data_IF_754251746558
#
_entry.id   IF_754251746558
#
_cell.length_a   1.000
_cell.length_b   1.000
_cell.length_c   1.000
_cell.angle_alpha   90.00
_cell.angle_beta   90.00
_cell.angle_gamma   90.00
#
_symmetry.space_group_name_H-M   'P 1'
#
loop_
_entity.id
_entity.type
_entity.pdbx_description
1 polymer ?
#
# COMPACT_ATOMS: atom_id res chain seq x y z
N UNK A 1 3.33 12.54 6.45
CA UNK A 1 3.86 11.26 6.93
C UNK A 1 4.10 10.59 8.69
N UNK A 2 4.31 9.91 9.03
CA UNK A 2 4.31 9.65 10.17
C UNK A 2 4.38 8.28 11.21
N UNK A 3 5.09 8.58 12.11
CA UNK A 3 5.47 6.73 12.44
C UNK A 3 4.95 6.39 13.13
N UNK A 4 4.85 5.26 13.12
CA UNK A 4 3.85 4.39 13.78
C UNK A 4 4.14 3.10 14.82
N UNK A 5 5.86 3.44 15.13
CA UNK A 5 6.60 2.41 16.05
C UNK A 5 8.27 2.86 15.74
N UNK A 6 8.50 2.53 17.26
CA UNK A 6 9.85 2.96 17.15
C UNK A 6 10.97 2.27 16.63
N UNK A 7 10.76 1.57 15.72
CA UNK A 7 11.55 0.68 14.97
C UNK A 7 12.07 1.45 13.66
N UNK A 8 13.55 1.13 13.05
CA UNK A 8 13.50 1.84 11.72
C UNK A 8 12.86 1.80 10.67
N UNK A 9 12.20 1.44 10.30
CA UNK A 9 11.40 0.67 9.47
C UNK A 9 9.81 1.36 9.69
N UNK A 10 9.52 2.37 10.58
CA UNK A 10 7.95 1.76 11.55
C UNK A 10 8.02 3.60 11.34
N UNK A 11 8.51 4.25 10.08
CA UNK A 11 8.43 5.53 9.77
C UNK A 11 8.20 5.16 8.23
N UNK A 12 7.10 6.05 7.55
CA UNK A 12 6.96 6.06 6.00
C UNK A 12 8.54 6.53 5.32
N UNK A 13 9.04 7.68 5.65
CA UNK A 13 10.06 7.39 4.95
C UNK A 13 11.18 6.82 4.70
N UNK A 14 11.35 6.07 5.85
CA UNK A 14 12.48 5.38 6.03
C UNK A 14 11.85 3.96 5.48
N UNK A 15 10.92 3.42 5.11
CA UNK A 15 9.96 2.47 4.62
C UNK A 15 10.64 2.75 3.31
N UNK A 16 10.13 3.79 2.65
CA UNK A 16 10.58 4.06 1.06
C UNK A 16 11.76 4.19 1.04
N UNK A 17 12.74 4.37 1.51
CA UNK A 17 14.15 4.35 1.83
C UNK A 17 14.70 2.90 1.30
N UNK A 18 14.01 1.79 2.15
CA UNK A 18 14.18 0.62 2.28
C UNK A 18 13.92 0.16 0.57
N UNK A 19 12.57 0.40 0.50
CA UNK A 19 11.98 -0.23 -1.08
C UNK A 19 12.66 0.28 -1.96
N UNK A 20 12.94 1.74 -2.25
CA UNK A 20 13.87 2.04 -3.00
C UNK A 20 15.10 1.78 -3.40
N UNK A 21 16.13 1.25 -1.96
CA UNK A 21 17.20 0.82 -2.52
C UNK A 21 16.91 -0.17 -2.97
N UNK A 22 15.85 -1.32 -2.37
CA UNK A 22 15.69 -2.68 -2.76
C UNK A 22 15.63 -2.83 -4.46
N UNK A 23 14.78 -2.36 -5.26
CA UNK A 23 14.44 -1.84 -6.19
C UNK A 23 15.48 -1.33 -7.29
N UNK A 24 16.13 -0.38 -6.66
CA UNK A 24 17.62 0.13 -7.09
C UNK A 24 18.34 -1.57 -7.63
N UNK A 25 18.85 -1.93 -6.50
CA UNK A 25 19.42 -3.56 -6.53
C UNK A 25 19.04 -4.48 -7.54
N UNK A 26 17.43 -4.59 -7.31
CA UNK A 26 16.91 -5.69 -8.24
C UNK A 26 16.72 -5.01 -9.63
N UNK A 27 17.20 -3.71 -9.91
CA UNK A 27 17.36 -2.90 -11.35
C UNK A 27 18.73 -3.92 -11.78
N UNK A 28 19.54 -3.62 -10.91
CA UNK A 28 21.44 -4.46 -11.09
C UNK A 28 22.18 -3.41 -10.80
N UNK A 29 21.77 -1.90 -10.31
CA UNK A 29 22.48 -1.13 -10.13
C UNK A 29 23.42 -1.63 -9.09
N UNK A 30 24.77 -0.79 -8.93
CA UNK A 30 25.89 -1.22 -8.05
C UNK A 30 25.34 -0.64 -7.26
N UNK A 31 26.14 -1.32 -5.72
CA UNK A 31 25.90 -0.57 -4.42
C UNK A 31 25.66 0.98 -4.15
N UNK A 32 26.17 1.75 -5.20
CA UNK A 32 27.37 2.64 -5.23
C UNK A 32 26.20 3.71 -6.21
N UNK A 33 25.81 3.73 -7.56
CA UNK A 33 24.78 3.66 -8.22
C UNK A 33 23.12 3.79 -7.22
N UNK A 34 23.18 2.78 -6.90
CA UNK A 34 21.91 2.77 -5.79
C UNK A 34 21.71 3.58 -4.97
N UNK A 35 22.72 4.03 -4.33
CA UNK A 35 23.47 5.17 -3.64
C UNK A 35 22.74 6.22 -3.96
N UNK A 36 23.25 6.78 -4.91
CA UNK A 36 23.26 7.63 -5.86
C UNK A 36 21.83 8.33 -6.58
N UNK A 37 21.31 7.10 -6.78
CA UNK A 37 19.73 7.08 -7.40
C UNK A 37 18.90 7.37 -6.06
N UNK A 38 18.95 6.75 -4.46
CA UNK A 38 18.59 7.48 -3.32
C UNK A 38 18.76 8.88 -3.19
N UNK A 39 20.18 9.62 -3.07
CA UNK A 39 19.87 10.60 -2.39
C UNK A 39 19.32 11.46 -4.14
N UNK A 40 19.25 11.76 -5.36
CA UNK A 40 18.66 12.05 -6.21
C UNK A 40 17.13 12.01 -5.49
N UNK A 41 16.48 10.86 -5.30
CA UNK A 41 15.21 10.77 -5.27
C UNK A 41 14.44 11.57 -4.13
N UNK A 42 15.73 11.33 -2.67
CA UNK A 42 15.56 11.90 -1.63
C UNK A 42 15.93 13.35 -1.67
N UNK A 43 16.47 14.09 -2.17
CA UNK A 43 17.47 15.50 -2.04
C UNK A 43 16.87 16.11 -1.47
N UNK A 44 15.68 16.94 -1.30
CA UNK A 44 14.82 17.39 -0.78
C UNK A 44 14.43 17.61 0.59
N UNK A 45 14.44 16.11 0.89
CA UNK A 45 14.44 15.65 2.34
C UNK A 45 15.31 16.08 3.02
N UNK A 46 16.77 15.85 2.20
CA UNK A 46 17.83 15.74 3.01
C UNK A 46 18.23 17.17 3.81
N UNK A 47 17.54 18.18 3.23
CA UNK A 47 17.47 19.47 3.91
C UNK A 47 17.22 19.58 5.28
N UNK A 48 16.38 19.15 5.52
CA UNK A 48 15.95 19.23 7.27
C UNK A 48 16.49 18.06 7.76
N UNK A 49 17.46 18.60 9.32
CA UNK A 49 18.44 18.02 9.55
C UNK A 49 17.49 16.29 10.50
N UNK A 50 16.03 16.09 10.67
CA UNK A 50 15.81 15.35 11.40
C UNK A 50 15.87 14.20 10.29
N UNK A 51 14.76 14.47 9.36
CA UNK A 51 14.97 13.69 8.04
C UNK A 51 16.33 13.58 7.39
N UNK A 52 17.29 13.86 7.19
CA UNK A 52 18.93 13.79 7.14
C UNK A 52 19.01 12.11 8.06
N UNK A 53 18.89 12.95 9.25
CA UNK A 53 19.32 11.41 10.27
C UNK A 53 18.87 10.44 9.94
N UNK A 54 17.46 10.26 9.70
CA UNK A 54 16.33 9.06 9.25
C UNK A 54 17.06 8.48 8.10
N UNK A 55 17.08 9.49 7.27
CA UNK A 55 17.79 8.98 5.85
C UNK A 55 19.15 7.72 5.99
N UNK A 56 20.12 8.60 6.71
CA UNK A 56 21.08 7.88 6.72
C UNK A 56 20.41 6.18 7.58
N UNK A 57 20.56 6.74 8.74
CA UNK A 57 19.94 5.59 9.75
C UNK A 57 19.31 4.01 8.80
N UNK A 58 18.59 4.26 8.07
CA UNK A 58 17.37 3.97 6.96
C UNK A 58 18.02 2.91 6.14
N UNK A 59 18.72 3.84 5.04
CA UNK A 59 19.93 3.39 3.96
C UNK A 59 21.24 2.55 4.70
N UNK A 60 21.79 2.69 5.78
CA UNK A 60 22.63 1.76 6.52
C UNK A 60 21.74 0.76 7.28
N UNK A 61 20.94 1.01 7.43
CA UNK A 61 20.10 -0.57 8.14
C UNK A 61 19.69 -1.19 6.68
N UNK A 62 19.23 -0.72 5.53
CA UNK A 62 18.41 -1.46 4.03
C UNK A 62 20.02 -1.96 3.72
N UNK A 63 21.02 -1.30 2.87
CA UNK A 63 22.14 -1.79 3.12
C UNK A 63 22.51 -3.21 3.67
N UNK A 64 22.70 -2.65 5.25
CA UNK A 64 23.12 -4.02 6.22
C UNK A 64 21.98 -5.40 6.06
N UNK A 65 21.03 -5.15 5.58
CA UNK A 65 19.73 -5.94 5.51
C UNK A 65 20.34 -6.69 4.32
N UNK A 66 20.64 -6.24 3.04
CA UNK A 66 20.64 -7.37 1.74
C UNK A 66 22.74 -7.41 1.60
N UNK A 67 23.28 -7.23 2.32
CA UNK A 67 24.44 -7.31 2.84
C UNK A 67 25.68 -6.51 1.82
N UNK A 68 24.99 -5.51 1.53
CA UNK A 68 25.78 -4.28 0.38
C UNK A 68 26.14 -3.00 1.37
N UNK A 69 26.28 -2.94 2.66
CA UNK A 69 26.96 -1.86 3.29
C UNK A 69 27.92 -1.16 2.77
N UNK A 70 28.04 0.19 2.49
CA UNK A 70 28.63 0.96 1.80
C UNK A 70 30.23 1.71 3.08
N UNK A 71 31.08 1.27 2.86
CA UNK A 71 31.95 2.21 4.02
C UNK A 71 31.22 4.05 4.63
N UNK A 72 31.11 4.73 3.91
CA UNK A 72 30.69 5.56 4.08
C UNK A 72 29.62 5.90 4.76
N UNK A 73 28.36 5.06 4.37
CA UNK A 73 27.12 5.11 4.66
C UNK A 73 27.55 4.68 6.34
N UNK A 74 27.84 3.32 6.93
CA UNK A 74 28.03 2.70 7.89
C UNK A 74 28.82 4.08 8.80
N UNK A 75 30.05 4.88 8.43
CA UNK A 75 30.24 5.62 9.22
C UNK A 75 29.49 6.92 9.62
N UNK A 76 28.77 7.18 8.47
CA UNK A 76 27.99 8.57 9.02
C UNK A 76 26.40 8.30 9.70
N UNK A 77 26.39 6.87 9.18
CA UNK A 77 25.13 5.96 10.78
C UNK A 77 25.87 6.06 11.83
N UNK A 78 26.70 5.82 11.97
CA UNK A 78 27.37 5.32 13.57
C UNK A 78 27.56 6.84 13.94
N UNK A 79 28.13 8.07 13.12
CA UNK A 79 28.62 8.93 14.14
C UNK A 79 26.85 9.49 14.09
N UNK A 80 25.67 9.46 13.29
CA UNK A 80 24.60 9.90 13.77
C UNK A 80 23.69 9.05 15.03
N UNK A 81 24.37 7.99 15.47
CA UNK A 81 23.75 7.18 15.91
C UNK A 81 24.67 7.44 17.60
N UNK A 82 25.96 7.97 17.46
CA UNK A 82 26.44 8.46 17.95
C UNK A 82 26.83 10.16 19.09
N UNK A 83 26.07 10.44 18.22
CA UNK A 83 25.27 11.98 18.30
C UNK A 83 23.70 12.09 19.00
N UNK A 84 23.36 10.88 19.39
CA UNK A 84 21.82 10.59 19.69
C UNK A 84 21.11 10.54 18.80
N UNK A 85 20.99 10.25 17.73
CA UNK A 85 20.19 9.77 16.36
C UNK A 85 19.20 11.19 16.43
N UNK A 86 18.00 10.48 16.23
CA UNK A 86 16.55 11.10 16.17
C UNK A 86 15.98 11.26 17.54
N UNK A 87 16.46 10.64 18.75
CA UNK A 87 16.14 10.16 19.95
C UNK A 87 15.00 11.14 20.43
N UNK A 88 15.77 12.54 20.30
CA UNK A 88 15.15 13.86 20.84
C UNK A 88 13.84 13.88 20.39
N UNK A 89 13.70 14.28 19.31
CA UNK A 89 12.26 13.98 18.38
C UNK A 89 11.00 13.15 19.10
N UNK A 90 11.41 12.12 19.30
CA UNK A 90 10.60 11.29 20.20
C UNK A 90 10.26 11.86 21.97
N UNK A 91 11.05 12.69 22.26
CA UNK A 91 11.12 13.14 23.54
C UNK A 91 10.22 14.30 23.46
N UNK A 92 10.56 15.07 22.81
CA UNK A 92 9.78 16.52 21.95
C UNK A 92 8.69 15.74 21.63
N UNK A 93 7.82 15.36 21.51
CA UNK A 93 6.62 14.42 21.43
C UNK A 93 6.21 14.02 22.77
N UNK A 94 6.47 14.24 23.41
CA UNK A 94 6.45 14.07 25.14
C UNK A 94 6.21 12.87 25.62
N UNK A 95 6.63 11.76 24.94
CA UNK A 95 6.57 10.43 25.32
C UNK A 95 8.17 9.80 25.67
N UNK A 96 8.61 10.01 26.53
CA UNK A 96 10.24 9.32 27.44
C UNK A 96 10.25 7.67 27.42
N UNK A 97 8.89 7.35 27.22
CA UNK A 97 9.22 5.54 27.16
C UNK A 97 9.31 5.77 25.22
N UNK A 98 8.95 6.36 24.73
CA UNK A 98 8.98 5.67 23.06
C UNK A 98 10.79 6.03 23.09
N UNK A 99 11.14 7.64 23.53
CA UNK A 99 12.70 7.85 22.80
C UNK A 99 13.48 6.82 23.61
N UNK A 100 13.11 6.23 25.07
CA UNK A 100 13.86 5.18 25.41
C UNK A 100 14.14 3.72 24.73
N UNK A 101 12.84 3.67 24.37
CA UNK A 101 12.23 2.42 23.06
C UNK A 101 13.38 2.83 21.66
N UNK A 102 13.63 3.75 21.51
CA UNK A 102 14.09 3.94 20.36
C UNK A 102 15.87 4.43 20.66
N UNK A 103 16.05 4.78 21.64
CA UNK A 103 17.53 4.80 21.78
C UNK A 103 18.08 3.38 21.59
N UNK A 104 16.88 2.59 22.47
CA UNK A 104 17.85 0.62 22.28
C UNK A 104 17.64 0.12 21.11
N UNK A 105 16.37 0.98 20.14
CA UNK A 105 16.49 0.14 18.62
C UNK A 105 17.77 0.57 18.09
N UNK A 106 18.18 2.09 18.07
CA UNK A 106 19.58 3.05 17.53
C UNK A 106 20.76 2.02 18.25
N UNK A 107 20.95 1.69 19.64
CA UNK A 107 21.81 0.98 20.08
C UNK A 107 21.91 -0.39 19.64
N UNK A 108 21.11 -1.20 19.16
CA UNK A 108 20.80 -2.38 18.19
C UNK A 108 21.55 -2.33 17.02
N UNK A 109 21.01 -1.34 16.05
CA UNK A 109 21.36 -0.65 14.39
C UNK A 109 22.51 -0.49 14.81
N UNK A 110 23.22 0.21 15.60
CA UNK A 110 24.83 0.58 15.36
C UNK A 110 25.68 -1.07 16.22
N UNK A 111 24.99 -1.80 16.88
CA UNK A 111 25.68 -3.09 17.18
C UNK A 111 26.00 -3.84 15.44
N UNK A 112 24.82 -4.22 15.52
CA UNK A 112 24.50 -4.48 14.02
C UNK A 112 25.43 -4.20 12.72
N UNK A 113 25.85 -2.61 12.55
CA UNK A 113 26.66 -2.09 12.05
C UNK A 113 28.12 -2.07 11.89
N UNK A 114 28.70 -2.38 13.36
CA UNK A 114 29.74 -2.86 13.72
C UNK A 114 30.13 -4.26 13.45
N UNK A 115 29.27 -5.27 13.46
CA UNK A 115 28.94 -6.40 13.24
C UNK A 115 29.67 -7.03 11.62
N UNK A 116 30.06 -8.42 11.72
CA UNK A 116 30.55 -8.78 10.13
C UNK A 116 29.37 -8.45 9.36
N UNK A 117 29.75 -8.12 8.17
CA UNK A 117 28.42 -7.32 7.01
C UNK A 117 28.01 -9.14 6.62
N UNK A 118 26.86 -9.57 6.65
CA UNK A 118 26.16 -10.99 5.98
C UNK A 118 26.95 -10.41 4.57
N UNK A 119 26.84 -12.36 3.57
CA UNK A 119 26.98 -12.51 2.34
C UNK A 119 25.53 -11.66 1.75
N UNK A 120 25.47 -10.73 0.41
CA UNK A 120 24.71 -10.27 -0.83
C UNK A 120 23.97 -11.70 -0.65
N UNK A 121 22.62 -10.90 -0.57
CA UNK A 121 21.22 -11.59 -0.64
C UNK A 121 21.29 -11.53 -2.18
N UNK A 122 20.76 -12.36 -2.93
CA UNK A 122 19.78 -12.37 -3.81
C UNK A 122 18.49 -11.96 -3.41
N UNK A 123 18.13 -11.06 -4.18
CA UNK A 123 16.89 -10.18 -3.72
C UNK A 123 15.99 -10.74 -4.91
N UNK A 124 15.23 -11.03 -4.66
CA UNK A 124 13.85 -11.48 -5.81
C UNK A 124 12.44 -10.57 -5.65
N UNK A 125 11.99 -9.79 -6.53
CA UNK A 125 10.68 -9.28 -6.80
C UNK A 125 10.24 -10.04 -6.66
N UNK A 126 9.08 -9.40 -5.62
CA UNK A 126 7.74 -10.81 -5.17
C UNK A 126 7.27 -10.69 -6.68
N UNK A 127 6.81 -11.67 -7.14
CA UNK A 127 6.01 -12.27 -7.70
C UNK A 127 4.76 -11.59 -8.20
N UNK A 128 4.19 -10.81 -9.36
CA UNK A 128 3.58 -10.61 -9.66
C UNK A 128 2.61 -11.21 -9.34
N UNK A 129 1.73 -10.18 -8.07
CA UNK A 129 0.20 -11.06 -7.84
C UNK A 129 -1.04 -10.50 -8.71
N UNK A 130 -0.98 -11.40 -9.41
CA UNK A 130 -2.14 -11.56 -10.46
C UNK A 130 -3.28 -11.99 -9.72
N UNK A 131 -4.22 -11.05 -9.80
CA UNK A 131 -5.96 -11.72 -9.36
C UNK A 131 -6.35 -12.54 -10.76
N UNK A 132 -6.40 -13.24 -10.21
CA UNK A 132 -7.47 -14.30 -11.67
C UNK A 132 -8.51 -14.08 -11.85
N UNK A 133 -8.75 -12.66 -12.31
CA UNK A 133 -10.26 -11.89 -12.32
C UNK A 133 -10.03 -11.53 -13.79
N UNK A 134 -11.06 -11.44 -14.77
CA UNK A 134 -11.20 -10.94 -15.79
C UNK A 134 -12.29 -9.96 -16.02
N UNK A 135 -12.20 -8.64 -17.04
CA UNK A 135 -13.13 -7.49 -17.10
C UNK A 135 -14.00 -8.65 -17.91
N UNK A 136 -15.43 -7.99 -16.81
CA UNK A 136 -16.78 -8.22 -17.17
C UNK A 136 -17.17 -9.87 -15.80
N UNK A 137 -16.13 -10.11 -15.26
CA UNK A 137 -16.27 -10.89 -14.10
C UNK A 137 -16.88 -9.88 -12.98
N UNK A 138 -18.09 -10.90 -12.35
CA UNK A 138 -19.04 -10.27 -11.38
C UNK A 138 -18.74 -10.74 -9.86
N UNK A 139 -18.35 -10.30 -9.21
CA UNK A 139 -17.25 -10.66 -8.09
C UNK A 139 -18.82 -10.57 -6.75
N UNK A 140 -19.16 -11.18 -5.80
CA UNK A 140 -20.12 -10.99 -4.55
C UNK A 140 -18.72 -10.83 -3.39
N UNK A 141 -18.71 -10.06 -2.93
CA UNK A 141 -17.58 -9.79 -1.88
C UNK A 141 -18.67 -10.00 -0.62
N UNK A 142 -17.96 -10.69 0.37
CA UNK A 142 -19.31 -10.88 2.03
C UNK A 142 -18.22 -9.63 2.61
N UNK A 143 -19.22 -9.52 3.55
CA UNK A 143 -19.36 -8.46 4.56
C UNK A 143 -18.72 -9.07 5.72
N UNK A 144 -17.17 -8.28 5.94
CA UNK A 144 -16.35 -8.79 6.75
C UNK A 144 -16.98 -8.40 8.55
N UNK A 145 -17.91 -7.93 8.73
CA UNK A 145 -18.65 -7.45 10.21
C UNK A 145 -20.55 -7.97 10.06
N UNK A 146 -20.71 -8.69 10.76
CA UNK A 146 -22.42 -8.84 10.90
C UNK A 146 -23.28 -7.93 10.40
N UNK A 147 -22.52 -6.49 10.65
CA UNK A 147 -23.71 -5.19 10.30
C UNK A 147 -23.90 -5.21 9.14
N UNK A 148 -22.19 -5.32 8.28
CA UNK A 148 -22.35 -4.94 6.86
C UNK A 148 -23.05 -5.83 6.02
N UNK A 149 -23.48 -5.21 4.86
CA UNK A 149 -24.19 -5.84 3.75
C UNK A 149 -23.59 -6.41 2.94
N UNK A 150 -23.40 -7.34 1.86
CA UNK A 150 -22.75 -7.99 0.48
C UNK A 150 -22.57 -6.85 0.02
N UNK A 151 -21.49 -7.06 -0.74
CA UNK A 151 -21.32 -6.10 -2.34
C UNK A 151 -21.38 -6.92 -3.15
N UNK A 152 -21.68 -7.01 -4.50
CA UNK A 152 -22.04 -7.03 -5.84
C UNK A 152 -21.10 -5.97 -6.79
N UNK A 153 -20.11 -6.47 -7.12
CA UNK A 153 -19.22 -5.66 -7.77
C UNK A 153 -18.66 -5.90 -8.95
N UNK A 154 -18.32 -5.41 -10.61
CA UNK A 154 -18.10 -6.14 -11.64
C UNK A 154 -16.60 -5.51 -11.96
N UNK A 155 -15.58 -6.31 -12.35
CA UNK A 155 -14.59 -6.29 -12.90
C UNK A 155 -14.45 -5.34 -14.02
N UNK A 156 -14.49 -3.77 -14.13
CA UNK A 156 -14.11 -3.23 -15.87
C UNK A 156 -12.94 -2.70 -16.05
N UNK A 157 -11.98 -3.14 -15.47
CA UNK A 157 -10.87 -3.41 -15.97
C UNK A 157 -9.54 -3.45 -15.19
N UNK A 158 -8.48 -3.14 -15.02
CA UNK A 158 -7.29 -3.46 -14.59
C UNK A 158 -5.99 -2.27 -14.26
N UNK A 159 -5.62 -2.28 -13.55
CA UNK A 159 -4.51 -0.67 -12.89
C UNK A 159 -3.21 -1.17 -12.62
N UNK A 160 -2.09 -0.43 -12.65
CA UNK A 160 -0.79 -1.34 -12.61
C UNK A 160 -0.81 -1.31 -11.49
N UNK A 161 0.03 -2.09 -10.55
CA UNK A 161 0.05 -2.34 -9.00
C UNK A 161 1.80 -1.55 -8.68
N UNK A 162 2.05 -1.77 -8.00
CA UNK A 162 3.21 -1.31 -6.82
C UNK A 162 4.49 -2.00 -7.39
N UNK A 163 4.13 -2.82 -8.08
CA UNK A 163 5.44 -3.35 -8.59
C UNK A 163 5.48 -3.46 -10.25
N UNK A 164 6.49 -3.33 -10.90
CA UNK A 164 6.38 -3.28 -12.23
C UNK A 164 5.45 -5.08 -12.98
N UNK A 165 4.92 -5.33 -13.82
CA UNK A 165 3.51 -6.02 -14.24
C UNK A 165 2.39 -6.85 -13.15
N UNK A 166 2.38 -5.95 -12.03
CA UNK A 166 1.19 -6.19 -11.72
C UNK A 166 0.45 -5.57 -11.82
N UNK A 167 -0.98 -6.43 -11.87
CA UNK A 167 -2.31 -5.71 -12.66
C UNK A 167 -3.10 -6.06 -11.87
N UNK A 168 -3.88 -4.91 -11.24
CA UNK A 168 -4.76 -5.16 -9.95
C UNK A 168 -6.23 -4.99 -10.98
N UNK A 169 -7.57 -5.22 -10.03
CA UNK A 169 -8.60 -5.44 -10.97
C UNK A 169 -9.17 -3.99 -10.13
N UNK A 170 -10.09 -3.66 -11.42
CA UNK A 170 -10.62 -2.08 -11.22
C UNK A 170 -12.10 -2.57 -11.37
N UNK A 171 -12.62 -2.54 -10.13
CA UNK A 171 -13.85 -2.39 -9.92
C UNK A 171 -15.18 -1.66 -9.34
N UNK A 172 -15.90 -2.24 -10.03
CA UNK A 172 -17.19 -1.35 -10.27
C UNK A 172 -18.04 -1.92 -9.12
N UNK A 173 -19.03 -0.97 -7.86
CA UNK A 173 -19.88 -1.30 -7.16
C UNK A 173 -21.18 -1.18 -7.48
N UNK A 174 -22.28 -2.26 -8.13
CA UNK A 174 -23.83 -2.41 -8.11
C UNK A 174 -24.47 -2.03 -7.50
N UNK A 175 -25.49 -1.26 -7.50
CA UNK A 175 -27.00 -1.40 -6.96
C UNK A 175 -27.45 -2.09 -7.00
N UNK A 176 -26.98 -3.11 -5.53
CA UNK A 176 -27.68 -4.54 -5.59
C UNK A 176 -28.04 -4.62 -4.15
N UNK A 177 -29.10 -4.60 -3.36
CA UNK A 177 -29.48 -4.91 -2.27
C UNK A 177 -29.98 -5.99 -1.44
N UNK A 178 -30.30 -7.03 -2.30
CA UNK A 178 -30.99 -8.02 -2.25
C UNK A 178 -29.69 -9.75 -1.61
N UNK A 179 -30.40 -10.17 -1.01
CA UNK A 179 -29.37 -11.68 -0.59
C UNK A 179 -29.33 -13.11 -1.82
N UNK A 180 -30.35 -12.43 -2.93
CA UNK A 180 -30.14 -13.28 -4.01
C UNK A 180 -29.42 -12.95 -5.32
N UNK A 181 -28.12 -13.63 -5.78
CA UNK A 181 -27.94 -13.06 -6.84
C UNK A 181 -28.99 -13.21 -8.23
N UNK A 182 -28.90 -11.83 -8.76
CA UNK A 182 -29.69 -11.99 -10.16
C UNK A 182 -29.10 -12.62 -11.03
N UNK A 183 -30.01 -12.95 -12.12
CA UNK A 183 -29.68 -13.76 -13.41
C UNK A 183 -28.84 -12.68 -14.09
N UNK A 184 -27.37 -13.07 -15.44
CA UNK A 184 -26.41 -12.46 -15.76
C UNK A 184 -27.52 -11.35 -16.65
N UNK A 185 -28.28 -11.62 -17.52
CA UNK A 185 -28.80 -10.59 -18.30
C UNK A 185 -29.50 -9.10 -17.36
N UNK A 186 -29.67 -10.10 -15.87
CA UNK A 186 -29.82 -8.85 -15.07
C UNK A 186 -29.28 -7.99 -14.79
N UNK A 187 -27.64 -8.75 -14.08
CA UNK A 187 -26.82 -8.00 -13.57
C UNK A 187 -25.52 -6.59 -13.98
N UNK A 188 -25.90 -7.21 -15.94
CA UNK A 188 -25.82 -6.58 -16.51
C UNK A 188 -26.47 -5.08 -16.88
N UNK A 189 -27.72 -4.63 -15.76
CA UNK A 189 -28.63 -3.40 -16.09
C UNK A 189 -28.71 -3.42 -14.70
N UNK A 190 -27.90 -3.76 -13.88
CA UNK A 190 -28.17 -2.86 -12.60
C UNK A 190 -27.09 -1.45 -12.53
N UNK A 191 -27.78 -0.48 -12.37
CA UNK A 191 -26.51 0.88 -12.06
C UNK A 191 -26.00 0.40 -11.14
N UNK A 192 -24.73 1.07 -11.54
CA UNK A 192 -23.49 1.55 -10.91
C UNK A 192 -23.62 2.30 -9.31
N UNK A 193 -22.99 2.22 -9.01
CA UNK A 193 -23.43 3.04 -7.68
C UNK A 193 -22.12 4.25 -7.65
N UNK A 194 -22.79 5.63 -7.13
CA UNK A 194 -22.09 6.82 -8.04
C UNK A 194 -21.17 6.95 -7.01
N UNK A 195 -19.65 7.36 -7.03
CA UNK A 195 -18.94 7.71 -6.13
C UNK A 195 -19.00 8.91 -5.22
N UNK A 196 -19.14 8.75 -3.85
CA UNK A 196 -19.52 9.70 -2.72
C UNK A 196 -18.49 11.17 -3.09
N UNK A 197 -17.81 11.49 -3.49
CA UNK A 197 -17.16 12.42 -3.94
C UNK A 197 -17.44 13.32 -5.18
N UNK A 198 -17.88 12.46 -6.61
CA UNK A 198 -18.31 13.08 -7.52
C UNK A 198 -19.55 12.37 -7.99
N UNK A 199 -20.72 12.68 -7.57
CA UNK A 199 -21.74 11.45 -7.78
C UNK A 199 -22.04 11.65 -9.05
N UNK A 200 -21.96 12.21 -10.00
CA UNK A 200 -21.82 12.18 -11.71
C UNK A 200 -21.33 10.91 -12.10
N UNK A 201 -20.42 10.16 -11.34
CA UNK A 201 -19.53 9.52 -12.27
C UNK A 201 -19.41 8.15 -11.09
N UNK A 202 -19.95 6.94 -11.56
CA UNK A 202 -19.30 5.51 -10.98
C UNK A 202 -18.14 5.32 -10.35
N UNK A 203 -18.78 5.06 -8.84
CA UNK A 203 -17.48 4.53 -7.74
C UNK A 203 -16.19 3.34 -8.58
N UNK A 204 -15.35 4.22 -8.56
CA UNK A 204 -14.21 2.70 -9.18
C UNK A 204 -13.30 2.50 -8.19
N UNK A 205 -12.94 1.53 -7.88
CA UNK A 205 -12.03 1.07 -7.05
C UNK A 205 -10.74 0.01 -7.55
N UNK A 206 -9.34 0.68 -7.59
CA UNK A 206 -8.34 -0.02 -7.95
C UNK A 206 -7.95 -1.09 -6.51
N UNK A 207 -8.31 -2.51 -6.28
CA UNK A 207 -8.22 -3.17 -5.72
C UNK A 207 -6.44 -3.57 -5.81
N UNK A 208 -6.59 -3.14 -4.61
CA UNK A 208 -4.70 -3.58 -4.22
C UNK A 208 -4.26 -4.92 -3.44
N UNK A 209 -4.11 -5.66 -3.63
CA UNK A 209 -3.36 -6.69 -2.75
C UNK A 209 -1.94 -6.45 -1.91
N UNK A 210 -2.02 -5.57 -0.72
CA UNK A 210 -1.17 -5.26 0.65
C UNK A 210 -0.41 -6.60 1.15
N UNK A 211 -1.08 -7.87 0.69
CA UNK A 211 -0.73 -8.73 1.28
C UNK A 211 -1.00 -10.46 1.26
N UNK A 212 -0.01 -11.06 1.45
CA UNK A 212 -0.67 -12.38 0.76
C UNK A 212 -2.19 -12.94 1.23
N UNK A 213 -2.65 -12.24 2.60
CA UNK A 213 -3.84 -12.74 3.15
C UNK A 213 -4.80 -11.92 2.20
N UNK A 214 -4.85 -10.47 1.35
CA UNK A 214 -5.68 -10.08 0.61
C UNK A 214 -5.83 -10.26 -0.88
N UNK A 215 -5.06 -11.45 -1.11
CA UNK A 215 -5.45 -12.11 -2.69
C UNK A 215 -6.51 -12.29 -2.59
N UNK A 216 -7.47 -12.20 -3.27
CA UNK A 216 -8.70 -12.46 -3.64
C UNK A 216 -9.19 -14.15 -3.59
N UNK A 217 -9.80 -14.48 -2.72
CA UNK A 217 -9.90 -16.42 -2.56
C UNK A 217 -11.52 -16.26 -1.78
N UNK A 218 -12.05 -17.29 -1.72
CA UNK A 218 -12.86 -18.10 -1.11
C UNK A 218 -13.53 -17.06 0.30
N UNK A 219 -12.81 -16.60 1.03
CA UNK A 219 -12.67 -15.81 2.53
C UNK A 219 -13.12 -14.06 2.18
N UNK A 220 -12.68 -14.06 0.93
CA UNK A 220 -12.79 -12.28 0.34
C UNK A 220 -14.03 -12.00 -0.86
N UNK A 221 -14.52 -12.79 -1.42
CA UNK A 221 -15.64 -12.87 -2.17
C UNK A 221 -15.99 -14.69 -3.03
N UNK A 222 -16.88 -14.25 -3.99
CA UNK A 222 -17.06 -15.25 -4.80
C UNK A 222 -17.38 -14.99 -6.32
N UNK A 223 -17.05 -15.42 -7.75
CA UNK A 223 -17.50 -15.08 -8.80
C UNK A 223 -18.70 -15.82 -8.88
N UNK A 224 -19.42 -14.10 -9.33
CA UNK A 224 -20.77 -15.11 -9.26
C UNK A 224 -21.52 -14.58 -10.92
N UNK A 225 -20.84 -14.25 -11.75
CA UNK A 225 -20.75 -14.55 -13.12
C UNK A 225 -20.10 -13.95 -13.60
N UNK A 226 -19.38 -14.08 -14.91
CA UNK A 226 -18.14 -14.74 -15.84
C UNK A 226 -18.68 -13.55 -16.93
N UNK A 227 -17.97 -12.55 -17.66
CA UNK A 227 -17.98 -12.11 -18.88
C UNK A 227 -19.49 -11.22 -19.02
N UNK A 228 -20.05 -10.22 -18.01
CA UNK A 228 -20.78 -9.91 -18.28
C UNK A 228 -20.42 -8.47 -18.84
N UNK A 229 -21.11 -7.81 -20.53
CA UNK A 229 -21.09 -6.43 -20.53
C UNK A 229 -22.00 -5.40 -19.72
N UNK A 230 -20.74 -4.79 -18.88
CA UNK A 230 -21.89 -4.02 -17.88
C UNK A 230 -21.71 -2.34 -18.39
N UNK A 231 -21.46 -2.24 -19.79
CA UNK A 231 -21.27 -1.12 -20.60
C UNK A 231 -20.36 0.20 -20.03
N UNK A 232 -19.46 -0.49 -19.13
CA UNK A 232 -18.28 0.58 -18.52
C UNK A 232 -16.99 0.19 -18.48
N UNK A 233 -15.86 0.48 -18.92
CA UNK A 233 -14.45 0.10 -18.89
C UNK A 233 -14.16 1.23 -17.98
N UNK A 234 -12.66 0.74 -17.43
CA UNK A 234 -11.96 1.73 -16.71
C UNK A 234 -10.62 1.35 -16.93
N UNK A 235 -9.33 2.59 -16.70
CA UNK A 235 -8.32 2.23 -16.52
C UNK A 235 -7.96 3.10 -15.07
N UNK A 236 -6.75 2.91 -14.99
CA UNK A 236 -5.46 3.04 -13.72
C UNK A 236 -6.06 4.92 -13.78
N UNK A 237 -6.57 5.45 -14.69
CA UNK A 237 -6.74 7.12 -14.31
C UNK A 237 -8.00 7.78 -13.94
N UNK A 238 -9.05 6.68 -13.75
CA UNK A 238 -10.36 6.44 -14.18
C UNK A 238 -10.47 6.43 -12.73
N UNK A 239 -9.75 5.70 -11.77
CA UNK A 239 -9.71 5.16 -10.24
C UNK A 239 -9.37 6.42 -9.52
N UNK A 240 -10.53 6.81 -8.45
CA UNK A 240 -10.47 7.68 -7.53
C UNK A 240 -10.25 6.81 -5.94
N UNK A 241 -10.89 5.71 -6.09
CA UNK A 241 -9.86 4.97 -4.41
C UNK A 241 -9.38 3.38 -4.90
N UNK A 242 -8.35 3.47 -3.99
CA UNK A 242 -7.32 2.75 -3.54
C UNK A 242 -7.20 1.51 -1.93
N UNK A 243 -8.03 0.60 -2.39
CA UNK A 243 -7.84 -0.36 -1.14
C UNK A 243 -7.92 -1.80 -1.20
N UNK A 244 -8.01 -2.46 -0.29
CA UNK A 244 -7.92 -3.98 -0.39
C UNK A 244 -9.22 -4.59 -0.36
N UNK A 245 -9.47 -5.96 -0.81
CA UNK A 245 -10.61 -6.38 -0.82
C UNK A 245 -11.35 -6.45 -0.22
N UNK A 246 -11.30 -6.25 1.46
CA UNK A 246 -12.05 -6.09 3.05
C UNK A 246 -12.66 -5.38 2.82
N UNK A 247 -11.87 -3.80 2.46
CA UNK A 247 -12.50 -2.50 2.46
C UNK A 247 -13.57 -2.27 0.85
N UNK A 248 -13.72 -3.02 0.38
CA UNK A 248 -14.92 -2.91 -1.08
C UNK A 248 -16.04 -2.90 -0.58
N UNK A 249 -16.41 -4.03 0.55
CA UNK A 249 -17.97 -3.83 0.58
C UNK A 249 -18.48 -2.98 1.53
N UNK A 250 -17.75 -2.18 2.79
CA UNK A 250 -17.73 -1.38 3.50
C UNK A 250 -18.22 0.18 2.46
N UNK A 251 -17.07 0.19 1.34
CA UNK A 251 -17.21 1.30 0.74
C UNK A 251 -18.17 1.65 -0.33
N UNK A 252 -18.68 0.09 -0.45
CA UNK A 252 -20.18 -0.16 -1.42
C UNK A 252 -21.04 0.24 -1.00
N UNK A 253 -21.12 -0.12 0.57
CA UNK A 253 -22.35 0.51 1.75
C UNK A 253 -22.51 1.69 1.61
N UNK A 254 -21.26 2.51 1.63
CA UNK A 254 -21.60 3.98 2.48
C UNK A 254 -21.81 4.69 1.12
N UNK A 255 -21.54 4.71 -0.02
CA UNK A 255 -22.04 4.37 -1.56
C UNK A 255 -23.64 4.46 -1.63
N UNK A 256 -23.72 3.58 -1.07
CA UNK A 256 -25.53 3.10 -0.90
C UNK A 256 -25.75 4.23 -0.08
N UNK A 257 -25.53 4.54 0.99
CA UNK A 257 -26.44 5.70 1.77
C UNK A 257 -26.51 6.94 1.64
N UNK A 258 -24.97 7.50 0.71
CA UNK A 258 -25.26 8.46 0.17
C UNK A 258 -26.40 8.83 -1.01
N UNK A 259 -26.63 7.30 -1.54
CA UNK A 259 -27.81 7.92 -2.97
C UNK A 259 -29.19 7.76 -1.84
N UNK A 260 -29.17 7.39 -0.71
CA UNK A 260 -30.62 7.41 0.26
C UNK A 260 -30.72 8.83 0.80
N UNK A 261 -29.95 9.40 1.31
CA UNK A 261 -29.96 10.54 1.82
C UNK A 261 -30.40 11.53 0.87
N UNK A 262 -29.72 11.43 -0.28
CA UNK A 262 -30.28 12.63 -1.61
C UNK A 262 -31.45 12.66 -1.85
N UNK A 263 -31.90 11.34 -1.76
CA UNK A 263 -32.77 10.81 -2.33
C UNK A 263 -34.37 11.20 -1.31
N UNK A 264 -34.10 11.52 -0.08
CA UNK A 264 -35.39 12.21 0.83
C UNK A 264 -34.87 13.29 1.11
N UNK A 265 -33.69 14.52 0.35
CA UNK A 265 -33.25 16.06 0.61
C UNK A 265 -34.03 16.29 -0.34
N UNK A 266 -34.58 15.38 -1.28
CA UNK A 266 -35.21 15.92 -2.80
C UNK A 266 -36.90 15.75 -3.01
N UNK A 267 -37.19 15.28 -1.52
CA UNK A 267 -38.53 15.26 -1.52
C UNK A 267 -38.73 16.39 -0.48
#
# INVERSE_FOLDING_TARGET
MGAWGTAIFSDDTASDIRDEWRDAILDGLSPEDAMQRLLETFGDHLEEPDTEKLFWMALAAAQMETGRLLPDVCDRALGIIAAGGDVDRWREDGDESLARQRARVLERLAAKLRGPQPKPKRLRRPGALSVPLEVGDVVRVGAQREDENEALVVVVGHGGGLAPGELYPIVAPLAWESRRVPKRDRIARLPFLPDPAAPEKPLLILVNTFSKNDVFGPDLGEVVAQGVDAGLTADADDVTHHMGWRAVAASAQEARLMVRYRAEDDN
#
